data_IF_342784383128
#
_entry.id   IF_342784383128
#
_cell.length_a   1.000
_cell.length_b   1.000
_cell.length_c   1.000
_cell.angle_alpha   90.00
_cell.angle_beta   90.00
_cell.angle_gamma   90.00
#
_symmetry.space_group_name_H-M   'P 1'
#
loop_
_entity.id
_entity.type
_entity.pdbx_description
1 polymer ?
#
# COMPACT_ATOMS: atom_id res chain seq x y z
N UNK A 1 -9.38 -13.93 27.23
CA UNK A 1 -9.55 -14.10 25.83
C UNK A 1 -10.41 -15.51 26.01
N UNK A 2 -10.37 -16.48 26.71
CA UNK A 2 -11.50 -17.75 26.51
C UNK A 2 -12.66 -17.44 25.78
N UNK A 3 -13.41 -16.49 26.43
CA UNK A 3 -14.89 -16.60 26.13
C UNK A 3 -14.74 -16.44 24.25
N UNK A 4 -14.03 -15.71 23.87
CA UNK A 4 -14.23 -15.77 22.46
C UNK A 4 -13.37 -16.60 21.76
N UNK A 5 -12.81 -17.75 22.52
CA UNK A 5 -12.29 -19.31 21.76
C UNK A 5 -11.11 -18.70 20.87
N UNK A 6 -10.35 -17.77 21.36
CA UNK A 6 -9.17 -16.85 20.87
C UNK A 6 -7.44 -17.42 21.60
N UNK A 7 -6.84 -17.80 20.96
CA UNK A 7 -6.03 -17.85 21.55
C UNK A 7 -4.89 -16.82 21.28
N UNK A 8 -4.44 -16.08 22.41
CA UNK A 8 -3.36 -14.61 22.53
C UNK A 8 -2.02 -15.46 22.35
N UNK A 9 -1.03 -15.32 21.01
CA UNK A 9 0.26 -15.60 20.83
C UNK A 9 0.94 -14.26 20.84
N UNK A 10 2.36 -13.94 21.58
CA UNK A 10 2.73 -13.22 22.16
C UNK A 10 4.00 -13.00 21.76
N UNK A 11 4.47 -12.03 21.13
CA UNK A 11 6.04 -11.89 20.45
C UNK A 11 6.76 -11.51 21.43
N UNK A 12 8.17 -12.04 21.63
CA UNK A 12 9.12 -11.81 22.56
C UNK A 12 9.41 -10.13 22.54
N UNK A 13 9.81 -9.49 23.80
CA UNK A 13 10.24 -8.12 24.10
C UNK A 13 11.54 -8.14 23.01
N UNK A 14 11.58 -6.65 22.08
CA UNK A 14 12.32 -6.41 21.16
C UNK A 14 12.49 -7.41 19.99
N UNK A 15 11.42 -7.83 19.72
CA UNK A 15 11.27 -8.59 18.21
C UNK A 15 10.67 -8.50 17.40
N UNK A 16 11.07 -7.15 16.92
CA UNK A 16 9.94 -6.66 15.42
C UNK A 16 9.54 -7.65 14.37
N UNK A 17 10.90 -8.45 14.49
CA UNK A 17 10.81 -9.19 13.16
C UNK A 17 9.47 -10.25 12.74
N UNK A 18 9.10 -10.49 14.49
CA UNK A 18 7.72 -11.40 14.62
C UNK A 18 6.61 -11.12 14.51
N UNK A 19 6.45 -9.43 14.20
CA UNK A 19 5.22 -8.83 13.68
C UNK A 19 5.33 -8.13 12.43
N UNK A 20 6.17 -8.37 11.40
CA UNK A 20 6.87 -7.86 10.16
C UNK A 20 5.54 -7.55 9.30
N UNK A 21 4.60 -9.01 9.53
CA UNK A 21 3.48 -8.47 8.43
C UNK A 21 2.50 -7.22 8.83
N UNK A 22 2.31 -7.13 10.03
CA UNK A 22 1.52 -6.01 10.44
C UNK A 22 2.16 -4.55 10.20
N UNK A 23 3.37 -4.19 10.54
CA UNK A 23 4.25 -3.74 10.26
C UNK A 23 4.34 -3.18 9.21
N UNK A 24 4.74 -3.89 8.17
CA UNK A 24 4.45 -3.32 6.76
C UNK A 24 3.25 -3.14 6.17
N UNK A 25 2.01 -3.55 6.38
CA UNK A 25 0.66 -3.04 6.53
C UNK A 25 0.48 -1.91 6.89
N UNK A 26 0.91 -1.29 7.80
CA UNK A 26 0.70 -0.47 8.97
C UNK A 26 1.50 1.14 7.86
N UNK A 27 2.55 0.50 7.52
CA UNK A 27 3.57 1.91 6.22
C UNK A 27 2.72 1.63 5.03
N UNK A 28 2.09 0.76 4.46
CA UNK A 28 1.74 0.88 3.31
C UNK A 28 -0.02 1.99 3.69
N UNK A 29 -0.69 1.49 4.77
CA UNK A 29 -2.14 2.59 5.16
C UNK A 29 -1.42 3.82 5.61
N UNK A 30 -0.25 4.16 6.06
CA UNK A 30 0.04 5.62 6.56
C UNK A 30 0.43 6.53 5.11
N UNK A 31 0.74 5.53 4.65
CA UNK A 31 1.32 6.18 3.06
C UNK A 31 0.07 6.37 2.50
N UNK A 32 -0.97 5.50 2.17
CA UNK A 32 -2.46 5.90 1.62
C UNK A 32 -3.14 7.01 2.88
N UNK A 33 -3.25 7.47 3.69
CA UNK A 33 -3.57 7.92 4.63
C UNK A 33 -3.11 9.51 3.73
N UNK A 34 -1.81 9.76 3.92
CA UNK A 34 -1.40 10.76 3.45
C UNK A 34 -1.15 11.07 2.17
N UNK A 35 -1.44 11.01 1.36
CA UNK A 35 -1.82 10.84 -0.07
C UNK A 35 -3.28 11.21 -0.23
N UNK A 36 -4.14 11.02 1.03
CA UNK A 36 -4.94 11.98 0.47
C UNK A 36 -5.46 13.42 0.94
N UNK A 37 -4.41 14.01 1.30
CA UNK A 37 -3.95 14.95 1.72
C UNK A 37 -5.03 15.96 2.96
N UNK A 38 -5.64 15.52 3.66
CA UNK A 38 -6.93 15.74 4.35
C UNK A 38 -6.63 15.57 5.76
N UNK A 39 -6.74 16.36 7.01
CA UNK A 39 -6.58 16.46 8.30
C UNK A 39 -7.66 15.34 8.95
N UNK A 40 -8.72 15.26 8.16
CA UNK A 40 -10.36 14.50 8.29
C UNK A 40 -9.56 13.08 8.03
N UNK A 41 -8.51 12.28 8.01
CA UNK A 41 -7.78 11.39 7.95
C UNK A 41 -8.99 10.16 8.27
N UNK A 42 -9.79 10.38 9.20
CA UNK A 42 -10.56 8.67 10.08
C UNK A 42 -11.94 8.62 8.80
N UNK A 43 -12.21 10.28 8.15
CA UNK A 43 -13.13 10.02 7.76
C UNK A 43 -12.83 9.12 6.19
N UNK A 44 -11.81 9.20 5.80
CA UNK A 44 -11.13 8.38 4.19
C UNK A 44 -10.71 7.46 4.49
N UNK A 45 -10.61 7.37 6.19
CA UNK A 45 -10.18 5.70 6.26
C UNK A 45 -11.16 4.37 5.73
N UNK A 46 -12.04 4.20 5.57
CA UNK A 46 -12.85 3.16 5.33
C UNK A 46 -12.61 2.98 3.35
N UNK A 47 -12.58 3.83 2.47
CA UNK A 47 -12.29 4.39 1.61
C UNK A 47 -10.59 4.20 1.46
N UNK A 48 -9.81 4.21 2.13
CA UNK A 48 -8.62 4.10 2.02
C UNK A 48 -7.96 2.59 2.37
N UNK A 49 -9.32 1.61 3.27
CA UNK A 49 -8.93 0.67 3.49
C UNK A 49 -9.66 -0.41 2.81
N UNK A 50 -10.59 0.60 1.92
CA UNK A 50 -10.83 -0.66 0.90
C UNK A 50 -10.39 -0.76 -0.52
N UNK A 51 -9.53 0.56 -0.90
CA UNK A 51 -8.64 0.74 -1.87
C UNK A 51 -7.32 -0.70 -1.44
N UNK A 52 -6.85 -0.76 -0.47
CA UNK A 52 -5.98 -1.44 0.08
C UNK A 52 -6.31 -2.81 -0.31
N UNK A 53 -7.63 -3.61 0.14
CA UNK A 53 -8.11 -4.93 0.13
C UNK A 53 -8.18 -5.26 -0.91
N UNK A 54 -8.92 -4.04 -2.10
CA UNK A 54 -9.15 -4.48 -3.33
C UNK A 54 -8.43 -4.32 -4.55
N UNK A 55 -7.15 -4.27 -4.00
CA UNK A 55 -5.46 -3.68 -4.99
C UNK A 55 -4.67 -4.67 -5.29
N UNK A 56 -4.68 -5.29 -6.07
CA UNK A 56 -4.50 -7.05 -6.85
C UNK A 56 -2.41 -6.68 -5.98
N UNK A 57 -2.16 -7.45 -5.44
CA UNK A 57 -0.59 -8.05 -4.80
C UNK A 57 -0.19 -8.72 -5.91
N UNK A 58 0.77 -8.36 -6.92
CA UNK A 58 1.94 -9.27 -7.73
C UNK A 58 2.31 -10.22 -6.35
N UNK A 59 2.91 -10.20 -5.08
CA UNK A 59 3.78 -11.10 -4.57
C UNK A 59 2.87 -12.38 -4.21
N UNK A 60 0.94 -12.12 -4.18
CA UNK A 60 0.56 -13.01 -3.66
C UNK A 60 -0.70 -13.63 -4.98
N UNK A 61 -0.26 -12.42 -6.19
CA UNK A 61 -1.23 -13.39 -7.78
C UNK A 61 -2.29 -12.75 -7.21
N UNK A 62 -3.08 -11.99 -6.73
CA UNK A 62 -4.61 -11.79 -5.97
C UNK A 62 -4.50 -10.63 -4.91
N UNK A 63 -5.90 -10.40 -5.06
CA UNK A 63 -6.29 -8.94 -4.15
C UNK A 63 -6.66 -9.47 -2.52
N UNK A 64 -6.65 -9.22 -1.95
CA UNK A 64 -6.93 -9.72 -0.27
C UNK A 64 -7.85 -9.57 -0.51
N UNK A 65 -9.16 -9.12 -1.07
CA UNK A 65 -10.63 -8.77 -1.13
C UNK A 65 -10.49 -10.35 -1.97
N UNK A 66 -10.29 -11.02 -2.83
CA UNK A 66 -10.34 -12.09 -3.94
C UNK A 66 -9.89 -13.06 -2.90
N UNK A 67 -8.53 -13.45 -1.67
CA UNK A 67 -8.62 -14.11 -1.50
C UNK A 67 -9.45 -14.89 -0.61
N UNK A 68 -10.32 -13.62 0.34
CA UNK A 68 -10.96 -13.68 1.53
C UNK A 68 -12.76 -14.33 1.09
N UNK A 69 -12.73 -13.45 -0.04
CA UNK A 69 -14.56 -14.11 -0.59
C UNK A 69 -14.61 -15.35 -1.52
N UNK A 70 -12.86 -14.98 -2.36
CA UNK A 70 -12.74 -16.42 -3.58
C UNK A 70 -13.20 -15.79 -5.14
N UNK A 71 -13.41 -14.42 -4.84
CA UNK A 71 -14.14 -13.99 -6.11
C UNK A 71 -13.76 -11.90 -6.50
N UNK A 72 -13.24 -11.49 -7.35
CA UNK A 72 -13.36 -9.98 -7.22
C UNK A 72 -14.42 -9.30 -7.07
N UNK A 73 -14.23 -8.05 -6.11
CA UNK A 73 -14.79 -7.41 -5.63
C UNK A 73 -15.50 -6.48 -6.52
N UNK A 74 -17.26 -6.12 -6.79
CA UNK A 74 -17.60 -5.53 -7.63
C UNK A 74 -17.71 -3.92 -7.07
N UNK A 75 -16.74 -3.42 -7.31
CA UNK A 75 -16.74 -1.97 -6.62
C UNK A 75 -17.60 -1.01 -7.71
N UNK A 76 -18.51 -0.16 -7.57
CA UNK A 76 -18.86 0.81 -7.92
C UNK A 76 -18.32 1.98 -8.97
N UNK A 77 -18.57 2.61 -9.82
CA UNK A 77 -17.42 3.19 -10.58
C UNK A 77 -17.03 4.47 -9.92
N UNK A 78 -17.39 5.27 -9.28
CA UNK A 78 -16.96 5.85 -8.35
C UNK A 78 -15.72 5.32 -7.54
N UNK A 79 -15.90 4.15 -7.27
CA UNK A 79 -14.63 3.84 -6.15
C UNK A 79 -13.22 3.17 -7.01
N UNK A 80 -13.62 2.66 -8.42
CA UNK A 80 -12.88 2.02 -8.93
C UNK A 80 -11.98 3.36 -9.43
N UNK A 81 -11.79 4.74 -9.52
CA UNK A 81 -11.22 5.45 -9.35
C UNK A 81 -9.95 5.64 -8.46
N UNK A 82 -10.16 5.39 -7.50
CA UNK A 82 -9.69 4.90 -6.13
C UNK A 82 -8.44 3.57 -6.68
N UNK A 83 -8.91 2.47 -7.33
CA UNK A 83 -8.01 1.36 -7.59
C UNK A 83 -6.37 2.24 -7.83
N UNK A 84 -6.90 2.93 -9.14
CA UNK A 84 -5.67 3.21 -9.93
C UNK A 84 -4.41 4.06 -8.99
N UNK A 85 -5.12 5.04 -8.27
CA UNK A 85 -4.58 5.42 -7.09
C UNK A 85 -3.21 4.74 -6.40
N UNK A 86 -4.16 3.56 -5.65
CA UNK A 86 -4.07 2.63 -5.16
C UNK A 86 -2.69 1.78 -5.09
N UNK A 87 -3.26 1.32 -6.88
CA UNK A 87 -2.08 0.53 -7.27
C UNK A 87 -0.70 1.54 -7.43
N UNK A 88 -0.34 2.70 -7.76
CA UNK A 88 0.93 3.29 -7.66
C UNK A 88 1.27 3.63 -6.65
N UNK A 89 0.62 3.31 -5.06
CA UNK A 89 1.06 4.27 -3.91
C UNK A 89 1.37 2.75 -2.89
N UNK A 90 0.63 1.22 -3.54
CA UNK A 90 1.27 0.34 -3.42
C UNK A 90 2.32 -0.70 -3.64
N UNK A 91 2.53 -0.38 -5.37
CA UNK A 91 4.26 -0.23 -5.90
C UNK A 91 5.14 0.27 -5.46
N UNK A 92 5.02 1.61 -4.71
CA UNK A 92 6.09 2.61 -4.24
C UNK A 92 7.11 2.04 -3.14
N UNK A 93 8.36 1.51 -3.46
CA UNK A 93 8.74 1.46 -1.74
C UNK A 93 9.03 2.84 -1.15
N UNK A 94 8.31 2.31 0.22
CA UNK A 94 8.38 3.27 1.43
C UNK A 94 9.61 4.08 2.04
N UNK A 95 10.19 5.18 1.23
CA UNK A 95 11.28 6.14 1.86
C UNK A 95 11.60 5.93 3.25
N UNK A 96 12.43 5.26 3.64
CA UNK A 96 12.22 6.02 5.31
C UNK A 96 13.32 7.18 5.39
N UNK A 97 12.47 8.11 5.89
CA UNK A 97 13.09 9.75 5.90
C UNK A 97 14.38 8.76 7.22
N UNK A 98 15.83 8.91 6.78
CA UNK A 98 16.61 8.17 8.14
C UNK A 98 16.73 9.50 9.00
N UNK A 99 16.90 8.99 10.04
CA UNK A 99 16.65 10.00 11.33
C UNK A 99 18.47 10.71 11.43
N UNK A 100 18.97 10.69 10.81
CA UNK A 100 20.13 11.66 9.73
C UNK A 100 20.21 11.62 8.86
N UNK A 101 19.64 12.57 8.97
CA UNK A 101 19.73 13.41 7.14
C UNK A 101 20.90 12.89 6.13
N UNK A 102 20.42 12.40 5.10
CA UNK A 102 21.04 12.32 3.89
C UNK A 102 19.94 11.67 2.72
N UNK A 103 19.07 11.91 1.87
CA UNK A 103 18.46 11.71 0.89
C UNK A 103 19.68 10.86 -0.02
N UNK A 104 19.41 9.24 -0.12
CA UNK A 104 20.11 8.58 -1.31
C UNK A 104 20.09 8.98 -2.41
N UNK A 105 20.43 10.14 -3.12
CA UNK A 105 20.35 10.42 -3.90
C UNK A 105 20.33 8.97 -5.95
N UNK A 106 20.85 8.20 -5.26
CA UNK A 106 21.02 6.78 -6.14
C UNK A 106 19.66 6.36 -6.89
N UNK A 107 18.54 6.55 -5.68
CA UNK A 107 17.40 5.88 -6.67
C UNK A 107 16.17 6.81 -7.40
N UNK A 108 16.50 8.21 -7.31
CA UNK A 108 15.58 9.40 -7.73
C UNK A 108 15.86 9.19 -9.49
N UNK A 109 16.88 8.94 -10.17
CA UNK A 109 17.56 8.59 -11.17
C UNK A 109 16.95 7.69 -11.61
N UNK A 110 16.74 6.21 -11.42
CA UNK A 110 16.06 4.95 -12.29
C UNK A 110 15.23 5.47 -12.83
N UNK A 111 14.28 5.98 -11.64
CA UNK A 111 13.01 5.88 -11.39
C UNK A 111 12.28 7.57 -12.61
N UNK A 112 12.79 7.96 -12.80
CA UNK A 112 12.67 9.72 -13.84
C UNK A 112 13.21 8.89 -15.15
N UNK A 113 13.92 8.20 -15.76
CA UNK A 113 14.43 7.45 -17.12
C UNK A 113 13.49 6.71 -17.85
N UNK A 114 12.29 5.87 -16.85
CA UNK A 114 11.32 5.05 -17.49
C UNK A 114 10.53 5.70 -18.10
N UNK A 115 9.66 6.60 -16.83
CA UNK A 115 8.59 7.56 -17.75
C UNK A 115 8.84 8.85 -18.26
N UNK A 116 10.00 8.35 -19.03
CA UNK A 116 10.87 9.57 -20.14
C UNK A 116 11.21 8.68 -21.27
N UNK A 117 10.75 7.08 -21.38
CA UNK A 117 11.15 6.60 -22.28
C UNK A 117 9.72 6.44 -23.36
N UNK A 118 8.56 5.99 -22.05
CA UNK A 118 7.69 5.64 -22.73
C UNK A 118 6.67 7.20 -23.09
N UNK A 119 6.84 8.46 -22.93
CA UNK A 119 6.34 9.48 -23.69
C UNK A 119 6.66 9.72 -25.15
N UNK A 120 8.30 9.36 -25.31
CA UNK A 120 8.68 9.80 -26.27
C UNK A 120 8.33 8.65 -27.63
N UNK A 121 8.12 7.86 -27.30
CA UNK A 121 7.46 6.48 -28.45
C UNK A 121 6.28 6.93 -28.68
N UNK A 122 5.23 7.58 -28.42
CA UNK A 122 3.91 8.03 -28.36
C UNK A 122 3.67 9.42 -29.09
N UNK A 123 5.28 10.45 -29.77
CA UNK A 123 4.85 11.40 -30.66
C UNK A 123 5.35 11.46 -32.05
N UNK A 124 5.83 10.08 -32.26
CA UNK A 124 6.31 9.90 -33.50
C UNK A 124 6.16 8.75 -33.87
N UNK A 125 4.53 8.63 -34.66
CA UNK A 125 3.79 7.93 -34.77
C UNK A 125 2.46 9.34 -35.26
#
# INVERSE_FOLDING_TARGET
>A
MKFLGTEKNRTTAYNPASNGQVERFHRQLKQAIRCQATERWVEVLPSVLLGIRSCFKEDLGASSAELVYGTTLRLPETSRHLLQQFNIIMRLPYEKKTVHGRPSIAKARSAGREMAMTGAISEAN
#
